data_IF_963297945177
#
_entry.id   IF_963297945177
#
_cell.length_a   1.000
_cell.length_b   1.000
_cell.length_c   1.000
_cell.angle_alpha   90.00
_cell.angle_beta   90.00
_cell.angle_gamma   90.00
#
_symmetry.space_group_name_H-M   'P 1'
#
loop_
_entity.id
_entity.type
_entity.pdbx_description
1 polymer ?
#
# COMPACT_ATOMS: atom_id res chain seq x y z
N UNK A 1 2.02 -21.95 6.13
CA UNK A 1 0.64 -21.98 6.87
C UNK A 1 0.73 -20.16 6.61
N UNK A 2 -0.01 -19.40 6.29
CA UNK A 2 -0.14 -18.27 5.71
C UNK A 2 -0.51 -17.36 6.05
N UNK A 3 -1.20 -17.45 7.62
CA UNK A 3 -1.98 -16.93 8.60
C UNK A 3 -0.58 -15.73 9.10
N UNK A 4 -0.51 -14.62 8.47
CA UNK A 4 -0.06 -13.77 9.00
C UNK A 4 -0.32 -12.22 9.93
N UNK A 5 -1.56 -12.79 10.78
CA UNK A 5 -2.38 -12.39 11.64
C UNK A 5 -2.64 -12.74 12.85
N UNK A 6 -2.88 -11.89 13.81
CA UNK A 6 -2.89 -12.10 15.21
C UNK A 6 -4.18 -11.46 15.75
N UNK A 7 -5.17 -11.57 15.30
CA UNK A 7 -6.84 -11.19 15.39
C UNK A 7 -7.15 -10.42 14.77
N UNK A 8 -8.25 -9.54 15.24
CA UNK A 8 -9.17 -8.74 14.17
C UNK A 8 -9.75 -7.62 14.88
N UNK A 9 -9.30 -6.21 14.57
CA UNK A 9 -9.65 -5.23 15.08
C UNK A 9 -11.17 -4.46 14.69
N UNK A 10 -12.30 -5.14 15.50
CA UNK A 10 -13.63 -4.97 15.12
C UNK A 10 -13.62 -2.77 15.31
N UNK A 11 -12.92 -2.26 15.35
CA UNK A 11 -13.18 -0.73 15.62
C UNK A 11 -12.67 -0.14 13.82
N UNK A 12 -11.80 -0.77 13.66
CA UNK A 12 -11.45 -0.63 12.12
C UNK A 12 -11.55 -1.44 11.09
N UNK A 13 -12.09 -2.76 11.20
CA UNK A 13 -12.85 -3.79 10.83
C UNK A 13 -11.68 -4.54 9.97
N UNK A 14 -10.49 -4.76 10.57
CA UNK A 14 -9.24 -5.26 9.71
C UNK A 14 -7.90 -6.28 10.63
N UNK A 15 -7.89 -7.35 9.92
CA UNK A 15 -7.14 -8.10 10.84
C UNK A 15 -5.93 -7.62 11.56
N UNK A 16 -5.41 -8.15 12.43
CA UNK A 16 -4.02 -6.92 13.22
C UNK A 16 -3.11 -8.24 12.68
N UNK A 17 -2.03 -7.45 12.42
CA UNK A 17 -0.55 -8.15 11.72
C UNK A 17 -0.03 -8.83 12.84
N UNK A 18 0.26 -9.85 12.44
CA UNK A 18 1.34 -10.87 13.30
C UNK A 18 3.30 -10.35 12.71
N UNK A 19 3.49 -9.27 13.75
CA UNK A 19 4.70 -8.51 13.91
C UNK A 19 5.93 -9.66 13.28
N UNK A 20 6.10 -10.49 14.31
CA UNK A 20 7.19 -11.65 14.44
C UNK A 20 6.81 -12.58 13.43
N UNK A 21 6.21 -13.06 12.81
CA UNK A 21 6.31 -13.83 11.18
C UNK A 21 6.60 -12.56 9.88
N UNK A 22 6.03 -11.67 9.91
CA UNK A 22 5.81 -10.92 9.42
C UNK A 22 7.78 -10.63 8.77
N UNK A 23 7.84 -10.10 9.89
CA UNK A 23 9.68 -9.83 10.18
C UNK A 23 10.26 -11.08 9.65
N UNK A 24 10.44 -12.24 9.87
CA UNK A 24 11.15 -13.02 9.02
C UNK A 24 10.64 -13.18 7.75
N UNK A 25 9.53 -12.95 7.46
CA UNK A 25 9.65 -13.21 5.73
C UNK A 25 9.91 -12.21 5.01
N UNK A 26 10.19 -10.82 5.97
CA UNK A 26 10.83 -9.71 5.20
C UNK A 26 12.15 -9.85 4.78
N UNK A 27 12.61 -10.34 5.80
CA UNK A 27 14.23 -10.78 6.02
C UNK A 27 14.57 -11.64 4.61
N UNK A 28 14.01 -12.59 4.02
CA UNK A 28 14.14 -13.15 2.98
C UNK A 28 14.09 -12.51 1.53
N UNK A 29 13.41 -11.11 1.60
CA UNK A 29 13.26 -10.42 0.61
C UNK A 29 12.17 -11.08 -0.13
N UNK A 30 12.43 -10.10 -1.72
CA UNK A 30 11.08 -10.53 -2.57
C UNK A 30 9.50 -10.86 -2.43
N UNK A 31 9.28 -10.06 -1.68
CA UNK A 31 7.76 -9.62 -0.87
C UNK A 31 7.28 -8.57 -1.34
N UNK A 32 5.72 -8.74 -1.73
CA UNK A 32 5.31 -7.08 -1.68
C UNK A 32 4.26 -7.59 -0.78
N UNK A 33 4.16 -6.32 -0.29
CA UNK A 33 2.76 -5.80 0.95
C UNK A 33 2.07 -4.94 0.73
N UNK A 34 0.88 -5.00 0.93
CA UNK A 34 -0.54 -4.45 0.18
C UNK A 34 -1.00 -4.40 2.08
N UNK A 35 -0.89 -3.06 2.27
CA UNK A 35 -1.70 -2.65 3.40
C UNK A 35 -2.13 -0.77 2.90
N UNK A 36 -2.74 -0.55 3.77
CA UNK A 36 -3.27 0.78 3.41
C UNK A 36 -2.75 1.84 4.61
N UNK A 37 -1.99 1.54 5.22
CA UNK A 37 -1.14 2.11 6.54
C UNK A 37 0.33 2.05 6.18
N UNK A 38 1.44 2.17 6.53
CA UNK A 38 3.10 2.29 6.68
C UNK A 38 4.04 2.76 7.44
N UNK A 39 2.92 3.99 8.40
CA UNK A 39 3.71 4.70 9.65
C UNK A 39 4.46 3.56 10.69
N UNK A 40 3.98 2.26 11.03
CA UNK A 40 4.16 0.93 11.49
C UNK A 40 5.48 0.02 11.49
N UNK A 41 5.75 -0.02 10.12
CA UNK A 41 6.72 -1.08 9.42
C UNK A 41 7.74 -0.26 9.40
N UNK A 42 8.82 -0.96 10.08
CA UNK A 42 9.84 -0.85 10.08
C UNK A 42 10.53 -0.52 8.55
N UNK A 43 11.08 0.78 8.63
CA UNK A 43 11.95 1.45 7.50
C UNK A 43 12.22 0.19 6.46
N UNK A 44 13.78 -0.23 7.24
CA UNK A 44 14.33 -1.49 6.14
C UNK A 44 13.60 -2.13 5.64
N UNK A 45 12.04 -2.69 5.80
CA UNK A 45 11.75 -3.43 5.42
C UNK A 45 11.61 -3.19 3.96
N UNK A 46 11.24 -1.75 3.30
CA UNK A 46 10.84 -1.74 1.74
C UNK A 46 12.51 -0.70 1.36
N UNK A 47 12.43 -1.24 -0.32
CA UNK A 47 13.21 -0.81 -1.06
C UNK A 47 12.90 0.14 -2.04
N UNK A 48 11.52 0.41 -2.23
CA UNK A 48 10.38 1.42 -2.74
C UNK A 48 9.23 0.96 -2.30
N UNK A 49 8.28 2.21 -2.15
CA UNK A 49 7.07 2.34 -1.81
C UNK A 49 6.42 2.83 -2.58
N UNK A 50 4.80 2.50 -3.28
CA UNK A 50 4.27 3.18 -4.05
C UNK A 50 2.31 3.41 -3.19
N UNK A 51 2.50 4.74 -3.17
CA UNK A 51 1.17 5.36 -3.21
C UNK A 51 0.02 5.23 -4.02
N UNK A 52 -1.16 4.23 -3.89
CA UNK A 52 -1.63 4.49 -5.33
C UNK A 52 -2.96 5.88 -4.61
N UNK A 53 -3.27 6.94 -6.34
CA UNK A 53 -3.77 7.42 -6.47
C UNK A 53 -5.18 7.14 -7.24
N UNK A 54 -6.14 7.79 -6.47
CA UNK A 54 -7.44 8.00 -7.25
C UNK A 54 -8.42 8.83 -6.98
N UNK A 55 -9.00 9.60 -8.03
CA UNK A 55 -9.69 11.00 -8.27
C UNK A 55 -11.17 10.25 -7.26
N UNK A 56 -11.04 11.45 -6.93
CA UNK A 56 -12.35 10.90 -5.69
C UNK A 56 -13.63 10.57 -5.95
N UNK A 57 -14.18 11.10 -7.08
CA UNK A 57 -15.38 10.64 -7.78
C UNK A 57 -15.20 9.08 -8.28
N UNK A 58 -14.35 8.41 -8.78
CA UNK A 58 -14.01 6.95 -9.00
C UNK A 58 -13.94 6.29 -7.63
N UNK A 59 -13.01 6.73 -6.83
CA UNK A 59 -13.31 6.06 -5.53
C UNK A 59 -14.17 6.02 -4.77
N UNK A 60 -15.13 7.08 -4.48
CA UNK A 60 -16.15 7.50 -3.84
C UNK A 60 -16.99 5.95 -4.74
N UNK A 61 -17.11 6.01 -6.00
CA UNK A 61 -18.18 4.78 -6.72
C UNK A 61 -17.45 3.17 -6.21
N UNK A 62 -16.10 3.44 -6.26
CA UNK A 62 -15.86 1.74 -5.93
C UNK A 62 -15.94 1.53 -4.61
N UNK A 63 -15.96 2.47 -3.41
CA UNK A 63 -16.28 1.90 -2.50
C UNK A 63 -17.62 1.98 -2.27
N UNK A 64 -18.39 2.99 -2.39
CA UNK A 64 -19.76 2.47 -2.37
C UNK A 64 -20.47 0.77 -2.87
N UNK A 65 -20.17 0.97 -4.43
CA UNK A 65 -20.35 -0.83 -4.93
C UNK A 65 -19.51 -1.77 -3.95
N UNK A 66 -18.42 -1.66 -2.63
CA UNK A 66 -18.22 -2.31 -1.60
C UNK A 66 -19.31 -2.44 -0.43
N UNK A 67 -20.38 -1.31 -1.00
CA UNK A 67 -21.03 -1.70 -0.21
C UNK A 67 -20.71 -0.91 1.41
N UNK A 68 -20.06 0.34 1.24
CA UNK A 68 -19.57 0.72 2.89
C UNK A 68 -20.55 1.94 2.93
N UNK A 69 -20.46 2.26 4.22
CA UNK A 69 -21.73 2.71 4.71
C UNK A 69 -21.45 4.45 4.52
N UNK A 70 -22.52 5.27 5.08
CA UNK A 70 -22.01 6.42 4.77
C UNK A 70 -21.05 7.30 6.09
N UNK A 71 -20.47 6.83 6.71
CA UNK A 71 -19.52 6.96 7.71
C UNK A 71 -18.46 6.84 6.63
N UNK A 72 -18.19 5.83 6.88
CA UNK A 72 -16.76 4.94 5.94
C UNK A 72 -16.09 5.31 4.80
N UNK A 73 -17.44 5.82 3.95
CA UNK A 73 -17.31 6.43 2.50
C UNK A 73 -16.64 7.84 2.47
N UNK A 74 -17.46 8.59 3.78
CA UNK A 74 -16.90 9.88 3.88
C UNK A 74 -15.45 9.78 4.58
N UNK A 75 -15.60 9.21 5.36
CA UNK A 75 -14.09 9.26 6.13
C UNK A 75 -12.56 8.95 5.05
N UNK A 76 -12.86 7.44 4.34
CA UNK A 76 -11.91 7.28 3.16
C UNK A 76 -12.12 8.09 2.07
N UNK A 77 -13.23 8.92 1.90
CA UNK A 77 -12.87 9.96 0.44
C UNK A 77 -12.25 11.17 1.00
N UNK A 78 -12.21 11.54 2.77
CA UNK A 78 -11.83 13.03 2.89
C UNK A 78 -9.79 12.22 2.93
N UNK A 79 -9.80 11.04 3.95
CA UNK A 79 -8.45 10.35 4.02
C UNK A 79 -7.65 10.69 2.46
N UNK A 80 -8.36 10.22 0.92
CA UNK A 80 -7.85 10.45 0.35
C UNK A 80 -7.21 12.17 -0.74
N UNK A 81 -8.33 13.05 -0.21
CA UNK A 81 -8.37 14.41 -0.77
C UNK A 81 -7.65 14.82 0.34
N UNK A 82 -6.97 15.02 1.50
CA UNK A 82 -5.95 15.24 2.50
C UNK A 82 -4.80 14.68 2.20
N UNK A 83 -4.44 13.31 1.19
CA UNK A 83 -3.82 12.73 0.68
C UNK A 83 -2.74 12.09 2.38
N UNK A 84 -3.50 11.74 3.13
CA UNK A 84 -3.22 11.26 4.47
C UNK A 84 -1.66 10.26 4.41
N UNK A 85 -1.91 8.89 3.90
CA UNK A 85 -1.33 7.91 3.39
C UNK A 85 -0.22 8.33 2.63
N UNK A 86 -0.32 9.70 1.73
CA UNK A 86 1.06 10.35 0.68
C UNK A 86 1.87 10.94 1.99
N UNK A 87 1.30 11.43 2.59
CA UNK A 87 2.38 12.44 3.43
C UNK A 87 2.90 11.32 4.36
N UNK A 88 2.09 10.18 5.19
CA UNK A 88 2.36 9.21 6.10
C UNK A 88 3.65 8.79 5.65
N UNK A 89 3.50 8.28 4.07
CA UNK A 89 4.99 7.36 3.79
C UNK A 89 5.27 8.20 3.58
N UNK A 90 5.81 9.87 2.97
CA UNK A 90 6.91 10.24 3.34
C UNK A 90 7.67 11.26 4.77
N UNK A 91 6.82 10.59 5.47
CA UNK A 91 7.19 11.02 6.67
C UNK A 91 7.86 9.58 7.36
N UNK A 92 7.99 8.38 6.92
CA UNK A 92 7.86 6.99 7.33
C UNK A 92 9.35 6.45 6.69
N UNK A 93 9.47 7.13 5.28
CA UNK A 93 10.76 6.67 4.11
C UNK A 93 11.49 7.95 3.52
N UNK A 94 12.36 7.37 2.95
CA UNK A 94 12.93 8.60 2.08
C UNK A 94 12.35 8.57 0.89
N UNK A 95 12.33 9.82 0.76
CA UNK A 95 11.28 11.03 -0.35
C UNK A 95 11.83 10.02 -2.19
N UNK A 96 13.17 9.67 -1.89
CA UNK A 96 13.63 9.28 -3.37
C UNK A 96 13.11 7.58 -3.67
N UNK A 97 12.54 6.93 -2.36
CA UNK A 97 11.94 5.59 -2.82
C UNK A 97 10.24 5.61 -2.90
N UNK A 98 9.81 6.88 -2.37
CA UNK A 98 8.08 6.70 -2.41
C UNK A 98 7.63 7.69 -3.87
N UNK A 99 7.21 6.80 -4.78
CA UNK A 99 6.14 7.37 -5.56
C UNK A 99 4.84 7.26 -5.34
N UNK A 100 4.01 8.09 -6.11
CA UNK A 100 2.64 8.11 -6.25
C UNK A 100 2.24 7.46 -7.80
N UNK A 101 1.43 6.69 -7.46
CA UNK A 101 1.00 5.84 -9.21
C UNK A 101 -0.73 6.41 -9.20
N UNK A 102 -1.11 6.77 -10.29
CA UNK A 102 -2.20 6.56 -10.82
C UNK A 102 -3.20 5.30 -10.54
N UNK A 103 -4.29 5.53 -10.08
CA UNK A 103 -4.93 3.79 -10.28
C UNK A 103 -6.70 4.22 -10.74
N UNK A 104 -6.94 5.49 -11.66
CA UNK A 104 -8.31 5.12 -12.02
C UNK A 104 -8.74 4.39 -12.90
N UNK A 105 -8.34 3.84 -14.03
CA UNK A 105 -8.46 3.54 -15.00
C UNK A 105 -8.00 1.67 -15.45
N UNK A 106 -8.21 1.30 -16.11
CA UNK A 106 -7.84 -0.11 -15.91
C UNK A 106 -6.26 0.33 -16.88
N UNK A 107 -6.04 1.13 -17.84
CA UNK A 107 -4.68 1.50 -18.22
C UNK A 107 -3.94 2.30 -17.36
N UNK A 108 -4.43 2.54 -16.43
CA UNK A 108 -3.52 2.72 -15.47
C UNK A 108 -2.92 1.82 -14.33
N UNK A 109 -3.80 0.71 -14.52
CA UNK A 109 -3.16 -0.72 -13.53
C UNK A 109 -2.39 -1.39 -14.87
N UNK A 110 -2.32 -1.28 -16.14
CA UNK A 110 -1.22 -1.90 -17.03
C UNK A 110 -0.26 -1.14 -17.30
N UNK A 111 -0.11 0.11 -17.22
CA UNK A 111 1.18 0.59 -16.99
C UNK A 111 1.72 0.57 -15.83
N UNK A 112 1.13 0.63 -14.76
CA UNK A 112 1.81 0.74 -12.72
C UNK A 112 2.92 -0.65 -13.22
N UNK A 113 1.55 -2.02 -13.79
CA UNK A 113 2.05 -3.16 -13.61
C UNK A 113 3.69 -3.27 -14.52
N UNK A 114 3.67 -2.76 -15.99
CA UNK A 114 4.81 -2.36 -16.54
C UNK A 114 5.70 -1.84 -16.13
N UNK A 115 6.10 -0.61 -15.24
CA UNK A 115 6.59 -0.28 -14.35
C UNK A 115 7.11 -0.47 -13.04
N UNK A 116 6.24 -1.01 -12.66
CA UNK A 116 7.07 -1.69 -11.55
C UNK A 116 7.63 -2.90 -11.55
N UNK A 117 7.34 -3.88 -12.71
CA UNK A 117 8.04 -5.03 -13.37
C UNK A 117 9.29 -4.70 -13.28
N UNK A 118 9.68 -3.68 -14.60
CA UNK A 118 10.91 -3.22 -14.71
C UNK A 118 11.40 -2.75 -13.83
N UNK A 119 11.06 -1.90 -12.86
CA UNK A 119 12.04 -1.50 -11.50
C UNK A 119 12.28 -2.80 -10.71
N UNK A 120 11.26 -3.77 -10.82
CA UNK A 120 12.13 -5.20 -9.99
C UNK A 120 13.11 -5.97 -10.98
N UNK A 121 13.53 -5.83 -12.53
CA UNK A 121 14.03 -6.65 -12.96
C UNK A 121 15.38 -5.62 -12.88
N UNK A 122 15.30 -4.38 -13.21
CA UNK A 122 16.71 -3.48 -12.86
C UNK A 122 17.19 -3.51 -11.38
N UNK A 123 16.73 -3.51 -10.45
CA UNK A 123 16.83 -3.50 -9.03
C UNK A 123 17.57 -4.79 -8.76
N UNK A 124 16.98 -6.33 -9.08
CA UNK A 124 17.64 -7.63 -9.41
C UNK A 124 19.11 -7.28 -9.83
N UNK A 125 18.95 -7.08 -11.24
CA UNK A 125 20.21 -6.60 -11.87
C UNK A 125 21.07 -6.37 -11.06
N UNK A 126 21.44 -4.71 -10.48
CA UNK A 126 22.10 -4.01 -9.58
C UNK A 126 22.40 -4.75 -8.72
N UNK A 127 21.59 -5.98 -7.90
CA UNK A 127 21.90 -6.50 -6.08
C UNK A 127 22.20 -8.09 -6.79
N UNK A 128 21.95 -8.29 -7.51
CA UNK A 128 22.38 -10.05 -7.56
C UNK A 128 23.24 -10.46 -8.38
N UNK A 129 24.53 -9.69 -7.50
CA UNK A 129 25.84 -9.92 -7.62
C UNK A 129 26.28 -10.86 -6.33
#
# INVERSE_FOLDING_TARGET
>A
NWQLYDGYDEEYDCPILDEDRLENQMSEGGVIVDYHGCDFFPERWFHIVFVLKTDNSILYKRLENRGYNEKKLKDNVQCEIFQVLHEEALASYKEEIVHQLPSNKPEDLEDNITQILKWIEQWVKDHGS
#
